data_IF_970685115437
#
_entry.id   IF_970685115437
#
_cell.length_a   1.000
_cell.length_b   1.000
_cell.length_c   1.000
_cell.angle_alpha   90.00
_cell.angle_beta   90.00
_cell.angle_gamma   90.00
#
_symmetry.space_group_name_H-M   'P 1'
#
loop_
_entity.id
_entity.type
_entity.pdbx_description
1 polymer ?
#
# COMPACT_ATOMS: atom_id res chain seq x y z
N UNK A 1 2.69 -2.55 -13.70
CA UNK A 1 1.99 -3.24 -14.50
C UNK A 1 1.07 -4.57 -13.40
N UNK A 2 2.21 -4.74 -12.84
CA UNK A 2 1.68 -5.81 -11.75
C UNK A 2 0.33 -5.38 -10.86
N UNK A 3 0.92 -4.37 -10.29
CA UNK A 3 0.34 -3.47 -9.29
C UNK A 3 -1.19 -3.17 -9.78
N UNK A 4 -1.43 -2.65 -11.12
CA UNK A 4 -3.23 -2.69 -11.17
C UNK A 4 -3.70 -3.99 -11.10
N UNK A 5 -3.12 -4.88 -11.82
CA UNK A 5 -3.79 -6.28 -11.94
C UNK A 5 -4.25 -6.96 -10.22
N UNK A 6 -3.05 -6.51 -9.33
CA UNK A 6 -3.18 -7.09 -8.06
C UNK A 6 -4.38 -6.39 -7.54
N UNK A 7 -4.77 -4.86 -7.51
CA UNK A 7 -5.77 -4.04 -6.87
C UNK A 7 -7.07 -4.19 -8.03
N UNK A 8 -6.72 -4.93 -8.99
CA UNK A 8 -8.04 -4.82 -9.71
C UNK A 8 -9.02 -6.33 -8.87
N UNK A 9 -7.87 -7.28 -8.54
CA UNK A 9 -8.14 -8.45 -7.79
C UNK A 9 -9.12 -7.87 -6.30
N UNK A 10 -8.36 -7.07 -5.54
CA UNK A 10 -8.85 -6.84 -4.82
C UNK A 10 -9.96 -6.09 -4.33
N UNK A 11 -10.74 -5.02 -6.08
CA UNK A 11 -11.41 -4.57 -5.67
C UNK A 11 -12.40 -5.37 -6.45
N UNK A 12 -12.52 -6.45 -6.63
CA UNK A 12 -13.84 -7.69 -7.29
C UNK A 12 -14.84 -7.33 -5.67
N UNK A 13 -16.01 -7.82 -6.14
CA UNK A 13 -17.26 -7.73 -5.21
C UNK A 13 -17.07 -8.45 -4.33
N UNK A 14 -15.91 -9.56 -4.50
CA UNK A 14 -16.25 -10.37 -3.46
C UNK A 14 -15.13 -10.34 -2.40
N UNK A 15 -14.12 -9.53 -2.35
CA UNK A 15 -13.30 -9.30 -1.42
C UNK A 15 -13.67 -6.96 -1.39
N UNK A 16 -13.89 -6.45 -1.93
CA UNK A 16 -14.07 -5.19 -1.74
C UNK A 16 -14.93 -4.97 -0.61
N UNK A 17 -15.78 -5.47 0.05
CA UNK A 17 -16.60 -5.42 1.28
C UNK A 17 -15.65 -5.46 2.26
N UNK A 18 -14.63 -6.10 2.47
CA UNK A 18 -13.78 -6.42 4.02
C UNK A 18 -12.73 -5.83 3.39
N UNK A 19 -12.26 -4.65 2.51
CA UNK A 19 -11.14 -3.58 2.47
C UNK A 19 -11.54 -2.60 2.69
N UNK A 20 -11.30 -2.45 4.37
CA UNK A 20 -10.88 -0.99 5.20
C UNK A 20 -10.32 0.12 4.50
N UNK A 21 -8.64 -0.04 3.87
CA UNK A 21 -7.72 0.74 3.66
C UNK A 21 -6.73 -0.13 2.34
N UNK A 22 -6.44 0.43 1.25
CA UNK A 22 -5.60 0.65 0.75
C UNK A 22 -4.24 1.64 0.78
N UNK A 23 -3.10 0.74 0.99
CA UNK A 23 -1.52 1.56 1.34
C UNK A 23 -0.80 1.36 0.31
N UNK A 24 -0.12 2.69 -0.76
CA UNK A 24 0.49 2.68 -1.07
C UNK A 24 1.88 2.86 -0.67
N UNK A 25 2.78 1.89 -0.43
CA UNK A 25 4.04 2.40 0.83
C UNK A 25 5.21 2.64 -0.11
N UNK A 26 6.06 3.48 -0.64
CA UNK A 26 7.35 3.75 -0.62
C UNK A 26 8.80 3.44 0.49
N UNK A 27 9.64 2.85 0.22
CA UNK A 27 10.87 2.67 1.00
C UNK A 27 12.05 3.08 0.03
N UNK A 28 13.32 3.58 0.90
CA UNK A 28 14.29 4.04 0.44
C UNK A 28 15.57 3.06 0.42
N UNK A 29 16.78 2.77 0.46
CA UNK A 29 17.99 2.11 1.20
C UNK A 29 18.31 3.30 2.11
N UNK A 30 19.64 2.64 2.99
CA UNK A 30 19.92 3.76 4.04
C UNK A 30 20.98 4.70 3.61
N UNK A 31 21.21 4.88 2.63
CA UNK A 31 22.18 6.31 1.97
C UNK A 31 21.80 7.59 2.29
N UNK A 32 21.85 8.55 2.61
CA UNK A 32 21.37 9.66 2.92
C UNK A 32 20.55 10.21 4.08
N UNK A 33 20.46 11.02 4.44
CA UNK A 33 19.40 11.68 5.59
C UNK A 33 18.14 11.18 5.49
N UNK A 34 17.23 10.63 6.80
CA UNK A 34 16.10 10.43 6.96
C UNK A 34 14.93 11.49 6.02
N UNK A 35 15.43 12.46 6.03
CA UNK A 35 14.06 13.55 5.50
C UNK A 35 14.01 13.60 3.83
N UNK A 36 15.47 13.33 3.26
CA UNK A 36 15.28 13.46 2.01
C UNK A 36 14.63 11.95 1.44
N UNK A 37 15.24 11.03 2.00
CA UNK A 37 14.61 9.82 1.67
C UNK A 37 13.21 9.36 1.95
N UNK A 38 12.74 10.39 3.26
CA UNK A 38 11.03 10.43 3.42
C UNK A 38 10.65 11.35 1.88
N UNK A 39 11.13 12.02 1.36
CA UNK A 39 10.47 13.01 0.19
C UNK A 39 10.38 12.03 -1.10
N UNK A 40 11.60 11.45 -0.92
CA UNK A 40 11.87 10.23 -2.10
C UNK A 40 11.25 8.88 -2.20
N UNK A 41 10.84 8.49 -0.71
CA UNK A 41 9.78 7.25 -0.69
C UNK A 41 8.76 7.95 -1.39
N UNK A 42 7.78 8.90 -0.90
CA UNK A 42 6.79 9.52 -0.89
C UNK A 42 6.00 9.77 -2.03
N UNK A 43 7.42 10.29 -2.84
CA UNK A 43 7.40 10.56 -4.19
C UNK A 43 7.30 9.20 -4.99
N UNK A 44 8.01 8.28 -5.00
CA UNK A 44 7.77 6.87 -5.29
C UNK A 44 6.81 6.38 -5.55
N UNK A 45 5.68 6.40 -4.07
CA UNK A 45 4.82 5.53 -3.73
C UNK A 45 3.43 6.28 -4.55
N UNK A 46 3.50 7.88 -4.48
CA UNK A 46 3.06 8.70 -4.85
C UNK A 46 3.14 8.23 -6.92
N UNK A 47 3.71 8.52 -7.11
CA UNK A 47 4.31 7.81 -8.75
C UNK A 47 3.55 6.61 -8.96
N UNK A 48 3.04 5.60 -8.38
CA UNK A 48 2.73 4.47 -8.61
C UNK A 48 1.13 4.37 -8.31
N UNK A 49 0.99 5.44 -7.20
CA UNK A 49 -0.70 5.59 -6.97
C UNK A 49 -1.62 6.26 -8.16
N UNK A 50 -0.79 7.68 -8.66
CA UNK A 50 -1.03 8.34 -10.04
C UNK A 50 -0.96 7.19 -11.03
N UNK A 51 0.33 6.19 -11.68
CA UNK A 51 -0.40 5.49 -12.05
C UNK A 51 -1.26 4.53 -12.40
N UNK A 52 -1.73 4.05 -11.45
CA UNK A 52 -3.01 2.91 -11.06
C UNK A 52 -4.03 3.87 -11.26
N UNK A 53 -4.13 5.34 -10.69
CA UNK A 53 -5.59 6.23 -11.15
C UNK A 53 -5.72 6.08 -12.77
N UNK A 54 -4.51 6.18 -13.17
CA UNK A 54 -4.98 6.26 -14.75
C UNK A 54 -6.04 4.86 -15.33
N UNK A 55 -7.22 5.61 -16.00
CA UNK A 55 -7.39 4.43 -16.60
C UNK A 55 -7.11 3.33 -17.71
N UNK A 56 -6.04 4.03 -18.28
CA UNK A 56 -5.47 3.62 -19.61
C UNK A 56 -4.34 2.45 -19.28
N UNK A 57 -4.07 2.31 -17.84
CA UNK A 57 -3.40 0.97 -17.08
C UNK A 57 -3.72 0.19 -16.63
N UNK A 58 -5.06 -0.35 -16.40
CA UNK A 58 -5.31 -1.53 -16.96
C UNK A 58 -6.85 -1.28 -15.71
N UNK A 59 -7.03 -0.38 -14.95
CA UNK A 59 -8.14 -0.44 -13.35
C UNK A 59 -9.45 0.13 -14.60
N UNK A 60 -10.64 -0.29 -14.11
CA UNK A 60 -11.58 0.04 -14.69
C UNK A 60 -12.14 1.75 -14.29
N UNK A 61 -12.65 2.43 -14.43
CA UNK A 61 -13.62 3.87 -14.48
C UNK A 61 -14.21 3.68 -13.01
N UNK A 62 -14.74 2.57 -12.97
CA UNK A 62 -15.73 2.36 -11.44
C UNK A 62 -14.62 2.10 -10.29
N UNK A 63 -13.30 0.99 -11.06
CA UNK A 63 -12.28 0.57 -9.72
C UNK A 63 -12.21 1.77 -9.35
N UNK A 64 -11.75 2.78 -10.44
CA UNK A 64 -10.77 3.95 -10.00
C UNK A 64 -11.29 4.53 -9.00
N UNK A 65 -12.60 4.75 -8.92
CA UNK A 65 -13.60 5.72 -8.59
C UNK A 65 -13.44 4.92 -6.59
N UNK A 66 -13.66 3.74 -6.72
CA UNK A 66 -13.74 2.97 -5.31
C UNK A 66 -12.01 3.22 -4.81
N UNK A 67 -11.06 3.06 -5.39
CA UNK A 67 -9.77 3.15 -5.25
C UNK A 67 -9.40 4.39 -4.48
N UNK A 68 -10.03 5.86 -5.05
CA UNK A 68 -9.96 7.04 -4.75
C UNK A 68 -10.59 6.84 -3.19
N UNK A 69 -11.69 6.36 -2.94
CA UNK A 69 -12.19 6.28 -1.39
C UNK A 69 -11.11 5.57 -0.78
N UNK A 70 -10.37 4.91 -0.67
CA UNK A 70 -9.51 3.49 0.20
C UNK A 70 -7.94 3.54 0.10
N UNK A 71 -7.53 4.65 -1.00
CA UNK A 71 -6.38 4.44 -1.01
C UNK A 71 -5.58 5.46 -0.18
N UNK A 72 -4.23 5.36 0.58
CA UNK A 72 -3.39 6.28 1.03
C UNK A 72 -1.67 5.72 0.79
N UNK A 73 -1.47 6.87 0.95
CA UNK A 73 0.55 6.89 0.17
C UNK A 73 1.06 7.53 1.39
N UNK A 74 1.83 6.63 1.81
CA UNK A 74 3.14 6.82 2.56
C UNK A 74 4.20 6.79 2.08
N UNK A 75 5.46 7.53 2.17
CA UNK A 75 6.67 6.87 2.61
C UNK A 75 7.16 6.74 3.85
N UNK A 76 7.80 5.81 3.67
CA UNK A 76 8.80 5.20 5.00
C UNK A 76 10.08 5.49 5.09
N UNK A 77 10.98 6.67 4.61
CA UNK A 77 12.14 6.76 4.00
C UNK A 77 12.93 5.84 4.08
N UNK A 78 13.83 5.35 4.97
CA UNK A 78 14.69 4.48 5.65
C UNK A 78 14.66 3.45 6.48
N UNK A 79 13.34 3.60 7.18
CA UNK A 79 12.81 3.03 8.09
C UNK A 79 12.39 1.69 8.24
N UNK A 80 12.60 1.05 7.37
CA UNK A 80 12.51 -0.42 7.04
C UNK A 80 13.15 -1.76 6.08
N UNK A 81 14.11 -1.38 6.37
CA UNK A 81 15.49 -1.64 5.34
C UNK A 81 14.95 -3.32 5.16
N UNK A 82 15.71 -3.74 3.91
CA UNK A 82 15.55 -5.24 3.91
C UNK A 82 17.07 -5.81 4.38
N UNK A 83 17.09 -6.85 4.55
CA UNK A 83 18.52 -7.48 5.03
C UNK A 83 18.77 -8.15 4.24
N UNK A 84 20.21 -9.32 3.56
CA UNK A 84 20.08 -10.19 3.04
C UNK A 84 20.07 -11.21 4.11
N UNK A 85 19.97 -12.27 3.76
CA UNK A 85 19.09 -13.75 3.77
C UNK A 85 20.49 -13.80 5.19
N UNK A 86 20.08 -14.23 6.49
CA UNK A 86 20.91 -14.13 7.73
C UNK A 86 21.77 -13.90 7.79
N UNK A 87 21.49 -12.45 7.35
CA UNK A 87 22.53 -11.25 7.92
C UNK A 87 22.06 -10.15 8.49
N UNK A 88 23.04 -8.98 9.37
CA UNK A 88 22.55 -7.59 9.59
C UNK A 88 23.01 -7.02 8.16
N UNK A 89 23.46 -7.38 7.35
CA UNK A 89 23.94 -6.23 6.31
C UNK A 89 22.92 -5.82 5.34
N UNK A 90 22.10 -4.48 4.99
CA UNK A 90 21.01 -4.06 4.45
C UNK A 90 21.36 -4.46 3.36
N UNK A 91 20.45 -5.07 2.14
CA UNK A 91 19.92 -5.31 0.81
C UNK A 91 19.97 -3.79 0.47
N UNK A 92 20.64 -3.39 -0.34
CA UNK A 92 19.96 -2.03 -0.61
C UNK A 92 19.46 -1.76 -1.80
N UNK A 93 19.37 -2.67 -2.89
CA UNK A 93 18.97 -2.97 -4.09
C UNK A 93 17.21 -3.04 -3.48
N UNK A 94 17.23 -4.10 -2.50
CA UNK A 94 15.66 -4.50 -2.64
C UNK A 94 15.06 -3.73 -1.44
N UNK A 95 15.83 -2.91 -0.75
CA UNK A 95 15.41 -1.55 0.30
C UNK A 95 14.88 -1.13 -0.40
N UNK A 96 15.25 -0.25 -1.62
CA UNK A 96 14.87 0.36 -2.83
C UNK A 96 13.80 0.00 -3.61
N UNK A 97 12.18 0.06 -2.50
CA UNK A 97 10.94 -0.57 -3.48
C UNK A 97 9.78 0.18 -2.81
N UNK A 98 8.85 -0.07 -3.69
CA UNK A 98 7.27 0.14 -3.10
C UNK A 98 6.10 -1.23 -2.81
N UNK A 99 6.10 -0.97 -2.00
CA UNK A 99 4.95 -1.58 -1.17
C UNK A 99 3.52 -1.92 -1.63
N UNK A 100 2.36 -2.55 -2.01
CA UNK A 100 0.97 -2.24 -1.79
C UNK A 100 0.88 -3.48 -0.31
N UNK A 101 -0.34 -2.63 0.61
CA UNK A 101 -0.73 -3.18 1.88
C UNK A 101 -1.81 -2.75 2.00
N UNK A 102 -2.57 -4.05 2.31
CA UNK A 102 -4.06 -3.58 2.56
C UNK A 102 -4.49 -4.12 4.04
N UNK A 103 -6.01 -3.30 4.74
CA UNK A 103 -6.23 -3.36 6.16
C UNK A 103 -7.71 -3.94 5.64
N UNK A 104 -7.93 -4.77 6.52
CA UNK A 104 -9.35 -5.12 6.26
C UNK A 104 -10.24 -4.46 7.57
N UNK A 105 -11.57 -5.04 7.53
CA UNK A 105 -12.82 -4.46 8.26
C UNK A 105 -12.64 -5.36 9.28
N UNK A 106 -11.84 -6.29 9.84
CA UNK A 106 -12.11 -7.31 10.66
C UNK A 106 -12.27 -6.98 11.79
N UNK A 107 -11.16 -6.12 12.43
CA UNK A 107 -11.49 -5.33 13.83
C UNK A 107 -12.57 -4.30 13.80
N UNK A 108 -13.22 -4.34 13.09
CA UNK A 108 -14.44 -3.05 12.70
C UNK A 108 -15.86 -4.17 12.87
N UNK A 109 -15.70 -5.53 12.51
CA UNK A 109 -16.87 -6.24 12.01
C UNK A 109 -16.75 -7.11 13.75
N UNK A 110 -15.67 -7.45 14.14
CA UNK A 110 -15.47 -8.00 15.57
C UNK A 110 -16.12 -7.19 16.85
N UNK A 111 -15.68 -5.81 16.60
CA UNK A 111 -16.22 -4.56 17.35
C UNK A 111 -17.77 -4.46 17.26
N UNK A 112 -18.36 -4.57 16.07
CA UNK A 112 -19.92 -4.20 15.89
C UNK A 112 -20.49 -5.93 16.08
N UNK A 113 -20.08 -7.10 16.06
CA UNK A 113 -20.83 -8.40 16.47
C UNK A 113 -20.36 -8.13 18.16
N UNK A 114 -19.48 -8.04 19.06
CA UNK A 114 -19.44 -7.71 20.13
C UNK A 114 -21.06 -6.48 20.90
N UNK A 115 -20.86 -5.73 20.10
CA UNK A 115 -21.82 -4.55 20.47
C UNK A 115 -23.50 -5.29 20.47
N UNK A 116 -23.80 -6.35 18.83
CA UNK A 116 -24.96 -6.49 19.14
C UNK A 116 -24.77 -7.80 19.84
N UNK A 117 -23.74 -8.51 20.61
CA UNK A 117 -23.82 -10.06 21.33
C UNK A 117 -24.10 -9.14 22.76
N UNK A 118 -23.70 -8.14 23.32
CA UNK A 118 -24.11 -7.57 24.39
C UNK A 118 -25.21 -6.79 24.18
N UNK A 119 -26.17 -6.93 23.68
CA UNK A 119 -27.38 -5.89 23.80
C UNK A 119 -28.54 -7.08 24.46
#
# INVERSE_FOLDING_TARGET
EVIPMYLDVLLQDNFRPYIAEIIIEGHTDTVGDYQSNMTLSFNRANSVAKFCLNSSNGLSKENIKVLEQLLTVNGRSFSDPVYKANTDIVDMPASRRVEIKFRLKEDEMIQKITEVLNQ
#
